data_IF_789328788622
#
_entry.id   IF_789328788622
#
_cell.length_a   1.000
_cell.length_b   1.000
_cell.length_c   1.000
_cell.angle_alpha   90.00
_cell.angle_beta   90.00
_cell.angle_gamma   90.00
#
_symmetry.space_group_name_H-M   'P 1'
#
loop_
_entity.id
_entity.type
_entity.pdbx_description
1 polymer ?
#
# COMPACT_ATOMS: atom_id res chain seq x y z
N UNK A 1 -9.89 -14.49 -3.53
CA UNK A 1 -9.59 -13.79 -4.27
C UNK A 1 -9.62 -12.23 -3.46
N UNK A 2 -8.79 -12.19 -3.44
CA UNK A 2 -8.57 -11.12 -1.93
C UNK A 2 -8.13 -10.15 -2.78
N UNK A 3 -9.01 -8.99 -2.20
CA UNK A 3 -8.79 -7.75 -3.05
C UNK A 3 -8.11 -6.38 -1.89
N UNK A 4 -7.03 -5.60 -2.18
CA UNK A 4 -6.49 -4.63 -1.47
C UNK A 4 -6.74 -3.36 -2.15
N UNK A 5 -6.52 -2.42 -0.91
CA UNK A 5 -7.08 -1.10 -1.08
C UNK A 5 -6.26 -0.57 -0.33
N UNK A 6 -5.52 0.48 -0.96
CA UNK A 6 -4.31 1.60 0.39
C UNK A 6 -5.02 2.98 -0.09
N UNK A 7 -4.89 3.23 1.08
CA UNK A 7 -6.16 4.96 1.28
C UNK A 7 -4.83 5.89 2.21
N UNK A 8 -4.33 6.66 1.63
CA UNK A 8 -3.76 7.95 1.98
C UNK A 8 -4.64 9.41 1.99
N UNK A 9 -4.74 9.80 3.01
CA UNK A 9 -5.99 10.62 3.48
C UNK A 9 -4.76 11.55 4.26
N UNK A 10 -4.16 12.66 3.08
CA UNK A 10 -3.29 13.57 4.05
C UNK A 10 -3.82 14.50 4.82
N UNK A 11 -5.76 14.59 4.51
CA UNK A 11 -5.63 15.44 5.53
C UNK A 11 -6.78 15.04 6.66
N UNK A 12 -6.80 13.39 6.72
CA UNK A 12 -7.98 12.83 7.85
C UNK A 12 -7.07 12.08 8.73
N UNK A 13 -5.28 11.46 8.69
CA UNK A 13 -4.95 10.51 9.12
C UNK A 13 -5.40 9.38 9.29
N UNK A 14 -5.36 8.42 10.36
CA UNK A 14 -6.12 7.42 10.55
C UNK A 14 -6.86 7.45 11.42
N UNK A 15 -8.41 8.33 10.73
CA UNK A 15 -9.11 8.25 11.65
C UNK A 15 -10.42 6.77 11.66
N UNK A 16 -10.68 6.15 11.90
CA UNK A 16 -10.75 4.70 11.63
C UNK A 16 -12.79 5.15 11.68
N UNK A 17 -13.39 6.09 12.25
CA UNK A 17 -14.94 6.08 12.31
C UNK A 17 -15.30 6.14 11.11
N UNK A 18 -14.37 7.35 10.76
CA UNK A 18 -15.30 7.44 9.07
C UNK A 18 -14.98 6.16 7.84
N UNK A 19 -14.20 5.72 8.21
CA UNK A 19 -13.79 4.52 7.03
C UNK A 19 -14.48 3.61 7.82
N UNK A 20 -14.96 3.24 8.63
CA UNK A 20 -15.79 2.19 8.99
C UNK A 20 -17.23 2.37 8.77
N UNK A 21 -17.75 3.92 8.59
CA UNK A 21 -18.83 4.27 8.26
C UNK A 21 -19.45 4.21 6.99
N UNK A 22 -18.19 3.95 6.11
CA UNK A 22 -18.01 4.04 4.61
C UNK A 22 -17.89 2.68 4.50
N UNK A 23 -17.61 1.72 4.71
CA UNK A 23 -17.51 0.42 4.86
C UNK A 23 -19.08 0.24 4.51
N UNK A 24 -19.88 0.21 5.90
CA UNK A 24 -21.14 -0.53 5.99
C UNK A 24 -21.88 0.32 7.55
N UNK A 25 -20.98 0.46 8.61
CA UNK A 25 -20.88 1.30 9.77
C UNK A 25 -21.88 0.69 10.57
N UNK A 26 -23.31 0.35 10.92
CA UNK A 26 -23.81 -0.03 11.69
C UNK A 26 -24.26 -1.50 11.24
N UNK A 27 -24.39 -1.23 9.74
CA UNK A 27 -24.78 -2.84 9.26
C UNK A 27 -23.82 -3.74 9.26
N UNK A 28 -22.27 -3.84 9.56
CA UNK A 28 -21.42 -4.91 9.47
C UNK A 28 -21.59 -5.64 10.37
N UNK A 29 -21.69 -6.80 9.68
CA UNK A 29 -21.88 -8.01 11.09
C UNK A 29 -20.81 -8.96 11.13
N UNK A 30 -19.60 -7.76 12.15
CA UNK A 30 -18.57 -8.37 12.32
C UNK A 30 -18.26 -7.96 13.77
N UNK A 31 -17.30 -9.17 14.33
CA UNK A 31 -16.59 -8.60 15.32
C UNK A 31 -15.43 -8.19 15.35
N UNK A 32 -14.39 -7.24 16.05
CA UNK A 32 -13.12 -7.16 15.24
C UNK A 32 -12.06 -7.26 16.55
N UNK A 33 -11.23 -7.95 15.39
CA UNK A 33 -10.15 -8.65 16.79
C UNK A 33 -9.22 -7.80 16.14
N UNK A 34 -8.75 -6.93 17.69
CA UNK A 34 -7.56 -5.33 16.64
C UNK A 34 -6.23 -5.92 18.07
N UNK A 35 -5.03 -6.00 16.92
CA UNK A 35 -3.98 -6.00 17.67
C UNK A 35 -3.08 -5.10 16.99
N UNK A 36 -2.26 -5.33 17.81
CA UNK A 36 -0.38 -3.93 17.51
C UNK A 36 -0.68 -3.38 17.83
N UNK A 37 -1.82 -2.69 18.60
CA UNK A 37 -2.19 -1.47 18.62
C UNK A 37 -0.90 -0.46 19.34
N UNK A 38 -0.96 0.93 18.68
CA UNK A 38 -0.43 1.63 18.84
C UNK A 38 -1.68 3.17 19.00
N UNK A 39 -2.42 3.59 19.59
CA UNK A 39 -2.98 5.15 19.47
C UNK A 39 -2.94 5.85 21.01
N UNK A 40 -3.78 6.66 20.66
CA UNK A 40 -3.47 8.17 22.18
C UNK A 40 -4.98 8.56 21.67
N UNK A 41 -6.20 7.59 22.52
CA UNK A 41 -7.07 8.34 23.40
C UNK A 41 -6.85 9.10 24.35
N UNK A 42 -7.39 10.33 24.46
CA UNK A 42 -7.44 10.95 25.55
C UNK A 42 -8.07 10.49 27.10
N UNK A 43 -9.06 10.16 26.84
CA UNK A 43 -9.94 8.97 27.78
C UNK A 43 -9.21 8.02 28.32
N UNK A 44 -9.32 8.41 29.90
CA UNK A 44 -8.30 6.89 30.61
C UNK A 44 -8.73 5.54 30.34
N UNK A 45 -10.09 5.32 30.19
CA UNK A 45 -10.54 4.03 30.18
C UNK A 45 -10.19 3.02 28.64
N UNK A 46 -10.44 4.24 27.65
CA UNK A 46 -9.33 4.00 25.99
C UNK A 46 -8.22 3.94 25.97
N UNK A 47 -7.53 4.09 26.56
CA UNK A 47 -6.39 4.19 26.95
C UNK A 47 -5.75 3.19 27.41
N UNK A 48 -6.47 2.49 28.79
CA UNK A 48 -6.33 1.55 29.09
C UNK A 48 -6.96 0.30 28.69
N UNK A 49 -8.21 0.43 27.58
CA UNK A 49 -8.24 -0.79 26.73
C UNK A 49 -7.65 -1.15 25.58
N UNK A 50 -6.76 0.40 25.18
CA UNK A 50 -5.89 0.31 24.00
C UNK A 50 -4.77 -0.06 24.07
N UNK A 51 -4.03 -0.33 25.27
CA UNK A 51 -2.74 -0.54 25.59
C UNK A 51 -2.65 -2.03 25.81
N UNK A 52 -3.91 -3.15 25.60
CA UNK A 52 -3.26 -4.18 25.73
C UNK A 52 -2.74 -5.09 24.22
N UNK A 53 -2.01 -5.84 24.00
CA UNK A 53 -1.65 -6.82 23.26
C UNK A 53 -2.67 -6.86 21.84
N UNK A 54 -4.04 -7.27 22.48
CA UNK A 54 -5.06 -7.59 21.63
C UNK A 54 -6.43 -6.69 22.63
N UNK A 55 -7.47 -6.48 21.48
CA UNK A 55 -8.91 -6.63 22.06
C UNK A 55 -9.99 -7.06 21.04
N UNK A 56 -10.83 -7.72 21.32
CA UNK A 56 -11.70 -8.19 20.55
C UNK A 56 -13.76 -7.88 20.88
N UNK A 57 -13.53 -6.77 20.41
CA UNK A 57 -14.90 -5.97 19.93
C UNK A 57 -16.00 -6.65 19.07
N UNK A 58 -17.52 -6.83 19.51
CA UNK A 58 -18.60 -5.98 19.26
C UNK A 58 -18.15 -4.96 17.95
N UNK A 59 -18.72 -4.74 16.61
CA UNK A 59 -18.95 -3.29 15.59
C UNK A 59 -19.85 -2.61 16.52
N UNK A 60 -20.77 -2.91 17.40
CA UNK A 60 -21.46 -1.67 18.20
C UNK A 60 -20.68 -1.48 18.99
N UNK A 61 -19.82 -2.45 20.05
CA UNK A 61 -18.84 -1.33 20.92
C UNK A 61 -17.96 -0.56 20.24
N UNK A 62 -16.87 -0.70 19.22
CA UNK A 62 -16.06 -0.65 18.50
C UNK A 62 -16.65 0.98 17.90
N UNK A 63 -17.57 1.01 17.38
CA UNK A 63 -18.28 1.97 16.89
C UNK A 63 -18.61 3.31 18.01
N UNK A 64 -18.94 2.40 19.26
CA UNK A 64 -19.76 3.61 20.26
C UNK A 64 -18.44 4.28 20.81
N UNK A 65 -16.87 3.26 20.67
CA UNK A 65 -15.92 3.86 21.67
C UNK A 65 -15.46 4.99 20.37
N UNK A 66 -15.09 4.75 18.83
CA UNK A 66 -15.04 5.74 18.10
C UNK A 66 -16.15 7.23 18.08
N UNK A 67 -17.56 6.84 18.35
CA UNK A 67 -18.33 7.97 18.26
C UNK A 67 -18.00 8.90 19.66
N UNK A 68 -17.76 8.42 20.54
CA UNK A 68 -17.74 8.73 21.54
C UNK A 68 -15.83 9.75 21.80
N UNK A 69 -14.97 9.45 20.70
CA UNK A 69 -13.96 10.07 21.05
C UNK A 69 -13.37 10.16 19.21
N UNK A 70 -12.82 10.91 18.83
CA UNK A 70 -12.36 10.76 17.54
C UNK A 70 -10.76 10.64 18.08
N UNK A 71 -10.05 8.87 17.69
CA UNK A 71 -9.22 8.56 18.15
C UNK A 71 -8.28 8.18 17.23
N UNK A 72 -7.41 8.81 16.86
CA UNK A 72 -6.14 8.17 15.88
C UNK A 72 -4.99 7.04 16.06
N UNK A 73 -4.84 6.36 15.37
CA UNK A 73 -4.11 5.00 15.53
C UNK A 73 -2.94 5.37 14.53
N UNK A 74 -1.93 5.04 15.63
CA UNK A 74 -0.25 5.22 14.66
C UNK A 74 -0.24 3.90 14.01
N UNK A 75 -0.21 3.07 14.66
CA UNK A 75 -0.77 1.63 14.26
C UNK A 75 -1.71 0.82 14.73
N UNK A 76 -2.32 -0.54 14.01
CA UNK A 76 -2.98 -1.33 14.42
C UNK A 76 -3.86 -2.08 13.21
N UNK A 77 -4.00 -3.83 13.70
CA UNK A 77 -4.59 -3.84 12.78
C UNK A 77 -5.99 -4.61 13.17
N UNK A 78 -6.85 -4.21 12.46
CA UNK A 78 -8.19 -4.72 12.83
C UNK A 78 -8.99 -5.95 11.39
N UNK A 79 -8.98 -7.25 12.11
CA UNK A 79 -9.25 -8.13 11.53
C UNK A 79 -11.38 -8.09 11.61
N UNK A 80 -11.80 -7.95 10.55
CA UNK A 80 -13.37 -7.91 10.68
C UNK A 80 -14.07 -10.07 10.70
N UNK A 81 -13.66 -10.00 12.09
CA UNK A 81 -14.50 -11.43 12.19
C UNK A 81 -16.10 -11.82 11.88
N UNK A 82 -16.68 -12.51 11.50
CA UNK A 82 -18.12 -12.69 11.45
C UNK A 82 -18.35 -13.03 12.51
N UNK A 83 -19.59 -12.55 13.11
CA UNK A 83 -20.21 -11.97 14.33
C UNK A 83 -20.89 -13.54 14.91
N UNK A 84 -20.94 -14.78 13.67
CA UNK A 84 -21.08 -16.51 14.09
C UNK A 84 -19.91 -17.15 14.57
N UNK A 85 -18.55 -16.39 14.47
CA UNK A 85 -17.64 -16.96 15.27
C UNK A 85 -17.70 -16.60 16.99
N UNK A 86 -17.40 -17.56 17.70
CA UNK A 86 -16.98 -16.99 18.95
C UNK A 86 -15.40 -17.23 19.15
N UNK A 87 -15.84 -16.40 20.46
CA UNK A 87 -13.76 -15.92 21.09
C UNK A 87 -13.15 -17.16 21.31
N UNK A 88 -13.41 -18.05 21.58
CA UNK A 88 -12.41 -19.18 21.67
C UNK A 88 -11.89 -20.11 20.63
N UNK A 89 -12.97 -20.08 19.25
CA UNK A 89 -12.43 -20.26 17.80
C UNK A 89 -11.64 -19.22 16.70
N UNK A 90 -12.14 -18.34 17.69
CA UNK A 90 -10.83 -17.12 17.31
C UNK A 90 -9.59 -17.14 17.39
N UNK A 91 -9.15 -17.40 18.65
CA UNK A 91 -7.80 -17.82 19.49
C UNK A 91 -7.02 -18.86 19.39
N UNK A 92 -8.06 -19.47 18.78
CA UNK A 92 -7.26 -20.75 17.95
C UNK A 92 -6.14 -20.90 16.93
N UNK A 93 -6.18 -19.18 16.33
CA UNK A 93 -5.73 -18.98 15.11
C UNK A 93 -4.42 -18.05 15.79
N UNK A 94 -3.03 -17.62 14.81
CA UNK A 94 -2.02 -16.57 15.75
C UNK A 94 -3.16 -15.10 15.10
N UNK A 95 -2.25 -14.73 16.13
CA UNK A 95 -3.00 -12.71 16.21
C UNK A 95 -2.46 -12.41 15.45
N UNK A 96 -2.91 -11.74 14.13
CA UNK A 96 -2.20 -10.54 13.61
C UNK A 96 -1.45 -9.83 13.70
N UNK A 97 -0.44 -9.34 13.45
CA UNK A 97 0.55 -8.34 13.85
C UNK A 97 1.38 -7.55 12.65
N UNK A 98 1.79 -6.20 12.88
CA UNK A 98 2.46 -5.88 12.17
C UNK A 98 3.77 -6.15 11.51
N UNK A 99 4.40 -6.62 11.34
CA UNK A 99 6.06 -7.01 11.26
C UNK A 99 7.00 -5.59 10.71
N UNK A 100 7.34 -5.43 11.81
CA UNK A 100 8.17 -3.91 11.19
C UNK A 100 9.39 -4.20 10.14
N UNK A 101 9.74 -5.90 10.41
CA UNK A 101 10.54 -6.24 9.57
C UNK A 101 10.09 -6.63 8.06
N UNK A 102 9.29 -6.97 7.94
CA UNK A 102 8.39 -7.55 6.93
C UNK A 102 6.95 -6.92 6.30
N UNK A 103 7.73 -5.74 5.17
CA UNK A 103 7.04 -4.42 4.75
C UNK A 103 5.99 -5.70 3.99
N UNK A 104 5.97 -6.36 4.17
CA UNK A 104 4.86 -7.34 3.61
C UNK A 104 2.90 -7.01 3.37
N UNK A 105 2.79 -6.49 5.07
CA UNK A 105 1.57 -5.80 5.18
C UNK A 105 1.32 -4.92 4.30
N UNK A 106 2.22 -4.06 3.83
CA UNK A 106 2.41 -2.64 3.11
C UNK A 106 2.38 -2.60 1.73
N UNK A 107 2.55 -3.97 1.52
CA UNK A 107 2.76 -4.45 -0.35
C UNK A 107 1.52 -5.97 -0.18
N UNK A 108 1.30 -6.84 0.39
CA UNK A 108 1.08 -8.20 -0.15
C UNK A 108 -0.62 -8.20 0.50
N UNK A 109 -1.49 -8.55 -0.83
CA UNK A 109 -2.99 -8.35 -0.36
C UNK A 109 -3.24 -9.92 0.43
N UNK A 110 -2.61 -9.89 1.53
CA UNK A 110 -3.25 -11.85 2.22
C UNK A 110 -3.55 -11.05 3.66
N UNK A 111 -4.88 -11.99 4.30
CA UNK A 111 -5.74 -11.50 5.60
C UNK A 111 -4.51 -12.34 6.17
N UNK A 112 -4.28 -11.81 7.23
CA UNK A 112 -3.44 -12.91 8.27
C UNK A 112 -4.20 -13.92 9.30
N UNK A 113 -5.46 -13.22 9.41
CA UNK A 113 -6.01 -14.23 10.77
C UNK A 113 -7.76 -14.69 9.61
N UNK A 114 -7.23 -16.67 9.71
CA UNK A 114 -7.56 -17.04 9.07
C UNK A 114 -9.27 -17.13 9.10
N UNK A 115 -10.11 -16.74 9.87
CA UNK A 115 -11.02 -16.29 9.88
C UNK A 115 -11.85 -15.02 9.78
N UNK A 116 -10.85 -14.37 9.31
CA UNK A 116 -11.20 -12.64 8.86
C UNK A 116 -11.61 -12.59 7.64
N UNK A 117 -12.80 -11.81 7.48
CA UNK A 117 -13.75 -11.65 5.84
C UNK A 117 -12.93 -10.64 5.79
N UNK A 118 -11.97 -9.59 5.93
CA UNK A 118 -11.63 -8.38 5.73
C UNK A 118 -10.76 -8.14 7.05
N UNK A 119 -9.62 -7.17 6.50
CA UNK A 119 -8.35 -6.56 7.64
C UNK A 119 -8.48 -5.54 7.30
N UNK A 120 -7.74 -4.51 7.99
CA UNK A 120 -7.64 -2.80 7.94
C UNK A 120 -6.31 -2.94 8.69
N UNK A 121 -5.13 -2.20 7.50
CA UNK A 121 -4.22 -1.76 8.63
C UNK A 121 -3.75 -0.35 8.82
N UNK A 122 -3.78 -0.01 10.00
CA UNK A 122 -3.46 1.33 10.44
C UNK A 122 -1.92 1.46 10.48
N UNK A 123 -1.12 2.39 9.47
CA UNK A 123 -0.14 2.79 9.66
C UNK A 123 0.66 3.88 9.82
N UNK A 124 1.49 4.00 10.42
CA UNK A 124 2.29 5.51 10.80
C UNK A 124 1.49 6.75 10.43
N UNK A 125 0.50 6.10 11.03
CA UNK A 125 -0.54 7.77 11.36
C UNK A 125 -1.36 8.66 10.28
N UNK A 126 -1.12 7.88 9.23
CA UNK A 126 -1.49 9.17 7.91
C UNK A 126 -2.26 7.46 7.21
N UNK A 127 -2.14 6.43 6.70
CA UNK A 127 -1.92 5.09 5.71
C UNK A 127 -3.20 4.23 6.19
N UNK A 128 -4.06 3.51 5.44
CA UNK A 128 -5.08 2.87 5.59
C UNK A 128 -4.70 1.88 4.37
N UNK A 129 -4.94 0.57 4.84
CA UNK A 129 -4.33 -0.49 3.93
C UNK A 129 -5.85 -1.27 4.26
N UNK A 130 -6.36 -1.86 2.91
CA UNK A 130 -7.44 -2.61 3.69
C UNK A 130 -7.40 -4.27 2.30
N UNK A 131 -7.54 -5.08 3.08
CA UNK A 131 -7.69 -5.84 2.59
C UNK A 131 -8.51 -7.11 2.54
N UNK A 132 -9.29 -7.55 1.81
CA UNK A 132 -11.21 -8.08 1.52
C UNK A 132 -10.80 -9.17 0.99
N UNK A 133 -11.55 -10.40 1.33
CA UNK A 133 -12.18 -11.45 0.61
C UNK A 133 -13.45 -11.25 -0.26
N UNK A 134 -14.35 -10.15 0.13
CA UNK A 134 -15.23 -9.58 -0.96
C UNK A 134 -15.13 -8.65 -1.59
N UNK A 135 -16.32 -7.96 -2.21
CA UNK A 135 -16.08 -6.78 -3.28
C UNK A 135 -16.52 -5.71 -2.07
N UNK A 136 -15.31 -4.69 -1.57
CA UNK A 136 -16.09 -3.59 -1.34
C UNK A 136 -17.08 -2.63 -1.83
N UNK A 137 -18.28 -2.57 -1.29
CA UNK A 137 -19.09 -1.08 -2.14
C UNK A 137 -18.64 -0.52 -3.24
N UNK A 138 -19.14 0.00 -4.15
CA UNK A 138 -19.05 1.34 -4.87
C UNK A 138 -19.16 2.37 -4.54
N UNK A 139 -19.84 2.51 -3.49
CA UNK A 139 -20.12 3.88 -2.79
C UNK A 139 -18.91 4.40 -2.02
N UNK A 140 -18.31 3.09 -0.91
CA UNK A 140 -16.84 3.68 -0.52
C UNK A 140 -16.29 4.72 -1.20
N UNK A 141 -15.79 3.61 -2.35
CA UNK A 141 -14.95 4.51 -3.51
C UNK A 141 -14.91 6.31 -3.98
N UNK A 142 -16.56 6.57 -3.46
CA UNK A 142 -16.76 8.04 -3.35
C UNK A 142 -15.84 9.14 -2.44
N UNK A 143 -15.83 8.44 -1.25
CA UNK A 143 -15.36 9.00 -0.27
C UNK A 143 -13.97 8.86 -0.36
N UNK A 144 -13.54 7.70 -0.33
CA UNK A 144 -12.12 7.32 -0.56
C UNK A 144 -11.49 7.07 -1.97
N UNK A 145 -10.98 8.13 -2.39
CA UNK A 145 -10.55 7.37 -4.04
C UNK A 145 -9.51 6.72 -4.21
N UNK A 146 -9.55 5.48 -4.88
CA UNK A 146 -8.48 4.82 -4.83
C UNK A 146 -7.00 5.08 -5.29
N UNK A 147 -6.16 4.67 -4.14
CA UNK A 147 -4.66 5.29 -4.16
C UNK A 147 -3.89 3.84 -5.45
N UNK A 148 -4.27 2.98 -4.73
CA UNK A 148 -4.35 1.54 -5.54
C UNK A 148 -4.97 0.61 -5.23
N UNK A 149 -5.43 -0.72 -6.12
CA UNK A 149 -5.53 -1.58 -5.90
C UNK A 149 -5.24 -2.92 -6.10
N UNK A 150 -5.09 -3.91 -5.94
CA UNK A 150 -4.75 -5.04 -6.50
C UNK A 150 -5.28 -6.32 -6.64
N UNK A 151 -5.96 -6.93 -7.69
CA UNK A 151 -6.75 -7.93 -7.58
C UNK A 151 -6.24 -8.72 -7.77
N UNK A 152 -5.88 -10.31 -7.24
CA UNK A 152 -5.10 -11.38 -6.81
C UNK A 152 -3.74 -11.00 -7.04
N UNK A 153 -2.95 -11.16 -5.49
CA UNK A 153 -1.69 -11.87 -5.16
C UNK A 153 -0.64 -11.20 -5.95
N UNK A 154 0.99 -11.20 -5.75
CA UNK A 154 1.83 -10.53 -6.17
C UNK A 154 1.98 -10.32 -7.12
N UNK A 155 1.62 -10.12 -8.08
CA UNK A 155 1.87 -10.69 -9.80
C UNK A 155 1.70 -8.97 -10.84
N UNK A 156 1.04 -8.13 -9.52
CA UNK A 156 1.39 -6.61 -10.69
C UNK A 156 2.88 -6.07 -9.69
N UNK A 157 3.83 -5.94 -9.61
CA UNK A 157 4.92 -5.25 -9.45
C UNK A 157 4.99 -3.53 -9.70
N UNK A 158 4.40 -3.55 -10.95
CA UNK A 158 3.99 -1.96 -11.49
C UNK A 158 2.98 -1.84 -11.27
N UNK A 159 2.08 -1.05 -10.50
CA UNK A 159 1.03 -0.11 -10.95
C UNK A 159 0.92 1.58 -11.24
N UNK A 160 0.03 1.01 -12.09
CA UNK A 160 0.08 2.96 -13.06
C UNK A 160 -0.58 3.69 -12.30
N UNK A 161 -0.19 4.61 -11.77
CA UNK A 161 -0.42 5.85 -11.28
C UNK A 161 -2.43 6.26 -12.56
N UNK A 162 -3.01 6.00 -11.88
CA UNK A 162 -4.21 6.80 -12.45
C UNK A 162 -5.31 7.65 -11.82
N UNK A 163 -4.91 8.12 -10.48
CA UNK A 163 -5.43 9.05 -9.66
C UNK A 163 -4.69 10.40 -9.57
N UNK A 164 -3.66 10.57 -9.94
CA UNK A 164 -2.49 11.81 -10.09
C UNK A 164 -2.14 11.83 -8.53
N UNK A 165 -2.62 11.08 -7.72
CA UNK A 165 -1.78 11.14 -6.06
C UNK A 165 -0.57 10.11 -6.07
N UNK A 166 0.32 10.40 -5.34
CA UNK A 166 1.68 9.70 -5.04
C UNK A 166 1.35 8.63 -4.10
N UNK A 167 1.81 7.19 -4.73
CA UNK A 167 1.49 6.01 -3.91
C UNK A 167 2.74 6.05 -2.62
N UNK A 168 2.43 6.04 -1.70
CA UNK A 168 3.15 6.11 -0.43
C UNK A 168 4.34 4.98 -0.73
N UNK A 169 5.77 5.06 -0.25
CA UNK A 169 6.13 4.01 -0.24
C UNK A 169 6.35 2.97 -1.29
N UNK A 170 6.80 3.83 -2.26
CA UNK A 170 6.98 3.42 -3.93
C UNK A 170 7.79 4.09 -4.54
N UNK A 171 8.65 3.58 -5.51
CA UNK A 171 9.46 4.06 -6.23
C UNK A 171 8.82 4.48 -7.63
N UNK A 172 8.83 5.37 -7.73
CA UNK A 172 8.13 6.11 -8.89
C UNK A 172 9.26 6.17 -10.37
N UNK A 173 8.40 6.30 -11.43
CA UNK A 173 9.17 5.36 -12.93
C UNK A 173 8.69 6.54 -13.70
N UNK A 174 9.01 7.99 -14.07
CA UNK A 174 8.43 8.94 -14.98
C UNK A 174 9.56 9.10 -16.39
N UNK A 175 8.94 9.68 -17.02
CA UNK A 175 9.61 9.95 -18.22
C UNK A 175 10.65 11.39 -18.09
N UNK A 176 11.52 11.71 -18.92
CA UNK A 176 12.51 12.58 -18.83
C UNK A 176 11.68 13.38 -19.93
N UNK A 177 11.34 14.69 -19.57
CA UNK A 177 11.33 15.62 -20.59
C UNK A 177 11.99 16.75 -19.76
N UNK A 178 12.52 17.23 -21.40
CA UNK A 178 13.81 18.08 -20.87
C UNK A 178 12.95 20.05 -20.74
N UNK A 179 11.43 19.85 -21.19
CA UNK A 179 10.90 21.40 -20.88
C UNK A 179 9.73 21.92 -20.20
N UNK A 180 9.45 20.46 -19.22
CA UNK A 180 8.49 20.66 -18.21
C UNK A 180 9.11 20.61 -16.97
N UNK A 181 8.42 21.96 -16.29
CA UNK A 181 8.72 22.23 -14.94
C UNK A 181 8.15 21.33 -14.01
N UNK A 182 6.87 20.39 -14.53
CA UNK A 182 5.41 20.01 -13.88
C UNK A 182 5.93 18.39 -13.99
N UNK A 183 6.38 17.80 -12.77
CA UNK A 183 5.63 16.35 -13.22
C UNK A 183 4.28 16.03 -13.45
N UNK A 184 4.52 14.72 -15.00
CA UNK A 184 3.11 14.75 -15.45
C UNK A 184 2.77 13.12 -14.88
N UNK A 185 2.16 13.34 -13.69
CA UNK A 185 1.82 12.33 -12.74
C UNK A 185 1.20 10.83 -13.35
N UNK A 186 0.55 11.06 -14.58
CA UNK A 186 -0.79 10.51 -15.49
C UNK A 186 -0.01 9.64 -16.15
N UNK A 187 1.35 9.29 -16.09
CA UNK A 187 2.21 8.22 -17.06
C UNK A 187 3.07 7.36 -15.84
N UNK A 188 3.29 8.19 -14.86
CA UNK A 188 3.49 7.15 -13.84
C UNK A 188 3.65 6.38 -13.51
N UNK A 189 4.81 5.11 -13.44
CA UNK A 189 4.55 3.60 -13.12
C UNK A 189 5.27 3.68 -11.69
N UNK A 190 4.28 3.01 -10.79
CA UNK A 190 4.85 2.68 -9.27
C UNK A 190 5.70 1.50 -9.47
N UNK A 191 6.33 0.94 -8.29
CA UNK A 191 7.03 0.03 -8.08
C UNK A 191 6.94 -0.23 -6.41
N UNK A 192 6.54 -0.50 -5.49
CA UNK A 192 7.19 -1.33 -4.21
C UNK A 192 8.26 -1.14 -3.59
N UNK A 193 8.81 -1.11 -2.28
CA UNK A 193 9.94 -0.92 -1.91
C UNK A 193 10.39 -2.26 -2.24
N UNK A 194 9.99 -3.04 -1.58
CA UNK A 194 10.52 -5.02 -1.55
C UNK A 194 10.52 -5.18 -3.07
N UNK A 195 9.46 -5.36 -3.58
CA UNK A 195 9.88 -5.46 -5.25
C UNK A 195 10.58 -5.26 -5.86
N UNK A 196 11.07 -3.65 -5.67
CA UNK A 196 11.78 -2.65 -5.95
C UNK A 196 12.96 -3.33 -5.98
N UNK A 197 13.74 -3.83 -4.26
CA UNK A 197 14.42 -4.00 -4.05
C UNK A 197 15.11 -5.69 -4.35
N UNK A 198 14.11 -6.36 -4.75
CA UNK A 198 14.02 -7.99 -5.33
C UNK A 198 13.95 -7.64 -6.83
N UNK A 199 13.71 -6.75 -7.63
CA UNK A 199 14.03 -6.49 -8.47
C UNK A 199 15.03 -6.04 -9.39
N UNK A 200 15.84 -5.05 -8.11
CA UNK A 200 17.28 -4.83 -8.56
C UNK A 200 18.27 -5.63 -7.93
N UNK A 201 17.93 -6.73 -7.48
CA UNK A 201 19.29 -7.66 -7.22
C UNK A 201 19.05 -8.42 -8.12
N UNK A 202 17.57 -8.65 -9.02
CA UNK A 202 17.49 -9.62 -10.03
C UNK A 202 18.25 -8.96 -11.49
N UNK A 203 18.28 -7.80 -11.39
CA UNK A 203 18.59 -6.86 -12.68
C UNK A 203 19.60 -5.75 -12.02
N UNK A 204 20.59 -6.22 -11.71
CA UNK A 204 22.27 -5.51 -11.45
C UNK A 204 22.39 -4.58 -12.41
N UNK A 205 21.90 -4.39 -13.62
CA UNK A 205 22.11 -3.09 -14.77
C UNK A 205 20.99 -1.54 -14.08
N UNK A 206 20.19 -1.67 -13.30
CA UNK A 206 19.57 -0.33 -12.53
C UNK A 206 20.41 -0.06 -11.62
N UNK A 207 21.31 -0.90 -11.17
CA UNK A 207 22.45 -0.11 -10.17
C UNK A 207 23.15 1.25 -10.88
N UNK A 208 23.49 1.30 -12.17
CA UNK A 208 23.87 2.29 -12.69
C UNK A 208 23.08 3.80 -13.60
N UNK A 209 22.99 4.37 -13.24
CA UNK A 209 22.26 5.78 -13.38
C UNK A 209 23.61 6.80 -14.00
N UNK A 210 22.85 8.04 -14.55
CA UNK A 210 23.65 8.98 -15.02
C UNK A 210 23.39 9.92 -14.00
N UNK A 211 24.24 10.68 -13.50
CA UNK A 211 24.58 12.18 -12.95
C UNK A 211 25.60 13.24 -13.97
N UNK A 212 24.85 14.51 -14.06
CA UNK A 212 25.99 15.00 -14.63
C UNK A 212 26.51 14.53 -16.13
N UNK A 213 26.15 13.98 -16.88
CA UNK A 213 26.89 13.04 -17.84
C UNK A 213 27.68 11.92 -17.60
N UNK A 214 27.62 11.82 -16.03
CA UNK A 214 28.84 10.30 -15.68
C UNK A 214 27.88 9.58 -14.76
N UNK A 215 28.47 7.93 -15.24
CA UNK A 215 27.37 7.02 -14.29
C UNK A 215 28.06 7.08 -12.95
N UNK A 216 26.93 6.80 -12.76
CA UNK A 216 26.57 6.98 -10.80
C UNK A 216 26.25 5.62 -10.17
N UNK A 217 26.46 5.18 -9.16
CA UNK A 217 25.47 4.75 -8.61
C UNK A 217 23.77 4.61 -7.96
N UNK A 218 23.13 3.75 -8.03
CA UNK A 218 21.56 4.19 -7.39
C UNK A 218 21.29 4.87 -6.00
N UNK A 219 20.97 6.15 -6.18
CA UNK A 219 20.41 6.82 -5.14
C UNK A 219 19.03 6.26 -4.43
N UNK A 220 18.86 5.56 -3.35
CA UNK A 220 17.77 5.19 -2.52
C UNK A 220 17.09 6.30 -2.76
N UNK A 221 17.03 7.52 -1.64
CA UNK A 221 16.65 8.37 -1.68
C UNK A 221 16.30 9.94 -2.39
N UNK A 222 16.85 9.69 -3.72
CA UNK A 222 17.12 10.79 -4.71
C UNK A 222 16.35 10.13 -5.57
N UNK A 223 16.68 11.03 -6.92
CA UNK A 223 16.48 11.07 -8.42
C UNK A 223 17.61 10.29 -9.11
N UNK A 224 16.94 8.90 -9.88
CA UNK A 224 18.02 8.78 -10.62
C UNK A 224 17.57 8.62 -12.19
N UNK A 225 18.46 9.05 -12.71
CA UNK A 225 18.42 9.32 -14.42
C UNK A 225 18.83 8.21 -14.71
N UNK A 226 18.09 8.00 -15.88
CA UNK A 226 18.47 6.61 -16.93
C UNK A 226 18.43 7.54 -18.62
N UNK A 227 19.73 7.58 -19.01
CA UNK A 227 19.63 7.85 -20.52
C UNK A 227 19.38 7.06 -21.77
N UNK A 228 18.84 7.79 -22.97
CA UNK A 228 18.51 6.41 -23.65
C UNK A 228 18.76 5.55 -24.03
N UNK A 229 20.44 5.60 -24.20
CA UNK A 229 21.54 3.78 -24.24
C UNK A 229 20.82 2.95 -22.64
N UNK A 230 20.94 3.87 -21.65
CA UNK A 230 20.78 3.19 -20.48
C UNK A 230 19.38 2.20 -20.91
N UNK A 231 18.41 3.19 -21.16
CA UNK A 231 16.91 3.01 -21.29
C UNK A 231 16.82 1.72 -22.59
N UNK A 232 17.26 1.87 -23.13
CA UNK A 232 17.60 0.68 -24.55
C UNK A 232 18.33 -0.44 -23.70
N UNK A 233 19.12 -0.21 -22.98
CA UNK A 233 19.88 -1.26 -22.45
C UNK A 233 19.28 -2.32 -21.38
N UNK A 234 18.17 -1.79 -20.75
CA UNK A 234 17.91 -2.23 -19.66
C UNK A 234 16.61 -3.19 -20.59
N UNK A 235 15.81 -2.39 -21.30
CA UNK A 235 14.72 -2.99 -22.11
C UNK A 235 15.13 -4.23 -22.87
N UNK A 236 16.45 -4.45 -23.79
CA UNK A 236 16.96 -5.34 -24.30
C UNK A 236 17.19 -6.28 -23.74
N UNK A 237 17.23 -6.19 -21.89
CA UNK A 237 17.64 -7.43 -21.60
C UNK A 237 16.39 -7.70 -20.37
N UNK A 238 15.43 -6.93 -20.47
CA UNK A 238 14.37 -7.52 -19.95
C UNK A 238 13.21 -8.17 -20.45
N UNK A 239 13.02 -7.82 -21.82
CA UNK A 239 12.85 -8.45 -22.80
C UNK A 239 13.20 -10.14 -23.15
N UNK A 240 14.16 -10.20 -23.16
CA UNK A 240 14.84 -11.19 -23.26
C UNK A 240 14.44 -12.17 -22.05
N UNK A 241 14.58 -11.79 -20.68
CA UNK A 241 14.07 -12.68 -20.00
C UNK A 241 12.54 -12.77 -20.14
N UNK A 242 12.07 -12.81 -20.87
CA UNK A 242 10.52 -12.83 -21.25
C UNK A 242 9.41 -13.38 -20.09
N UNK A 243 9.78 -12.19 -19.01
CA UNK A 243 8.80 -12.40 -18.05
C UNK A 243 7.49 -11.68 -18.38
N UNK A 244 6.55 -12.11 -18.37
CA UNK A 244 4.97 -11.62 -18.23
C UNK A 244 4.72 -10.56 -17.21
N UNK A 245 5.40 -10.86 -15.70
CA UNK A 245 5.29 -9.33 -14.42
C UNK A 245 5.55 -8.60 -14.97
N UNK A 246 6.60 -8.21 -16.07
CA UNK A 246 7.86 -7.12 -16.21
C UNK A 246 7.09 -6.44 -17.53
N UNK A 247 5.84 -6.85 -18.09
CA UNK A 247 5.13 -5.93 -19.21
C UNK A 247 4.67 -5.05 -19.36
N UNK A 248 3.98 -4.30 -17.23
CA UNK A 248 4.20 -2.90 -17.39
C UNK A 248 5.32 -2.20 -17.32
N UNK A 249 6.58 -2.72 -17.04
CA UNK A 249 8.03 -1.78 -17.40
C UNK A 249 8.60 -1.99 -18.26
N UNK A 250 8.33 -3.05 -19.28
CA UNK A 250 8.29 -2.97 -20.35
C UNK A 250 7.81 -2.38 -21.57
N UNK A 251 6.13 -2.16 -21.37
CA UNK A 251 6.09 -1.04 -22.16
C UNK A 251 6.38 0.25 -21.44
N UNK A 252 6.45 0.96 -20.32
CA UNK A 252 6.93 1.89 -19.89
C UNK A 252 8.29 2.85 -20.75
N UNK A 253 9.17 1.66 -20.02
CA UNK A 253 10.74 1.65 -21.20
C UNK A 253 10.47 1.79 -22.27
N UNK A 254 9.77 0.75 -23.39
CA UNK A 254 9.68 1.41 -25.04
C UNK A 254 9.17 2.53 -25.11
N UNK A 255 8.32 3.07 -24.43
CA UNK A 255 7.89 4.50 -24.27
C UNK A 255 9.06 5.35 -23.59
N UNK A 256 9.61 5.24 -23.02
CA UNK A 256 10.29 5.90 -22.42
C UNK A 256 11.97 5.90 -23.68
N UNK A 257 11.95 5.03 -23.95
CA UNK A 257 13.12 5.12 -25.23
C UNK A 257 12.51 5.66 -26.51
N UNK A 258 11.48 5.44 -26.91
CA UNK A 258 10.97 5.80 -28.25
C UNK A 258 10.94 7.41 -28.46
N UNK A 259 10.01 7.84 -27.17
CA UNK A 259 9.13 8.89 -27.35
C UNK A 259 10.01 10.46 -26.53
N UNK A 260 10.88 9.68 -25.66
CA UNK A 260 11.62 10.84 -24.45
C UNK A 260 13.13 10.46 -25.12
N UNK A 261 13.88 11.04 -23.75
CA UNK A 261 15.27 11.17 -23.94
C UNK A 261 16.03 10.06 -22.52
N UNK A 262 15.10 9.54 -22.04
CA UNK A 262 15.11 8.50 -20.98
C UNK A 262 14.38 8.38 -20.07
N UNK A 263 14.71 8.09 -18.41
CA UNK A 263 13.84 8.06 -17.72
C UNK A 263 14.41 8.38 -16.57
N UNK A 264 12.68 8.17 -15.38
CA UNK A 264 13.65 8.70 -13.68
C UNK A 264 12.98 7.36 -12.87
N UNK A 265 13.80 7.03 -11.89
CA UNK A 265 13.35 6.79 -10.69
C UNK A 265 13.60 7.47 -10.09
N UNK A 266 12.35 8.11 -9.49
CA UNK A 266 12.44 8.79 -7.68
C UNK A 266 12.50 7.79 -6.56
N UNK A 267 13.41 8.09 -5.41
CA UNK A 267 13.47 7.42 -4.53
C UNK A 267 12.46 7.63 -3.63
N UNK A 268 12.23 6.89 -2.48
CA UNK A 268 11.64 7.18 -1.29
C UNK A 268 11.74 8.48 -0.49
#
# INVERSE_FOLDING_TARGET
MQRYISINDDNEYTHLLKLLKSLGGSNLKYKWLISDIKAYPQNKDYNDLFNNDYIFLSNHELLTILENEDIQFINGIFSAIPANFKENEVFQYTIPRINKIDLKYYVGPHIQHPLADMEIACTDSTYFSITSRYEINKDFFKEYPLVTSSIDGPENYFVKNTNNKPINLAFELSYYEINKKTRNYNDSLYIDEDRFNDFIKKYPYFDKTTYKNKVSTFDYYGSNYYNKDQTKYILDNLIKDNCNEYLPIITFLTKAYQEYKGFYIHGL
#
